data_IF_997231945780
#
_entry.id   IF_997231945780
#
_cell.length_a   1.000
_cell.length_b   1.000
_cell.length_c   1.000
_cell.angle_alpha   90.00
_cell.angle_beta   90.00
_cell.angle_gamma   90.00
#
_symmetry.space_group_name_H-M   'P 1'
#
loop_
_entity.id
_entity.type
_entity.pdbx_description
1 polymer ?
#
# COMPACT_ATOMS: atom_id res chain seq x y z
N UNK A 1 -3.87 12.29 3.87
CA UNK A 1 -4.26 11.46 3.40
C UNK A 1 -3.39 11.50 2.01
N UNK A 2 -2.15 10.82 2.16
CA UNK A 2 -1.24 10.50 0.23
C UNK A 2 -2.32 9.37 -0.57
N UNK A 3 -2.66 9.39 -1.24
CA UNK A 3 -3.17 8.52 -2.64
C UNK A 3 -2.03 7.64 -3.44
N UNK A 4 -2.23 6.75 -3.19
CA UNK A 4 -1.11 5.55 -3.88
C UNK A 4 -1.96 5.03 -4.99
N UNK A 5 -1.62 5.04 -6.03
CA UNK A 5 -2.50 4.02 -7.22
C UNK A 5 -2.39 2.78 -7.56
N UNK A 6 -3.68 2.42 -6.55
CA UNK A 6 -3.43 0.50 -6.97
C UNK A 6 -3.79 -0.14 -8.23
N UNK A 7 -3.52 0.72 -9.59
CA UNK A 7 -4.01 0.21 -10.86
C UNK A 7 -3.01 -0.67 -11.73
N UNK A 8 -1.60 -0.34 -11.56
CA UNK A 8 -0.90 -1.01 -12.39
C UNK A 8 -0.41 -2.28 -11.49
N UNK A 9 -0.74 -3.49 -12.13
CA UNK A 9 -1.02 -4.96 -11.60
C UNK A 9 -0.40 -5.74 -13.00
N UNK A 10 -0.04 -6.64 -12.80
CA UNK A 10 0.51 -7.36 -13.87
C UNK A 10 -0.67 -8.55 -14.16
N UNK A 11 -1.65 -8.83 -13.50
CA UNK A 11 -2.36 -9.55 -13.54
C UNK A 11 -3.42 -9.30 -14.81
N UNK A 12 -3.68 -7.52 -14.92
CA UNK A 12 -4.43 -7.02 -16.17
C UNK A 12 -3.36 -7.51 -17.19
N UNK A 13 -4.33 -7.88 -18.28
CA UNK A 13 -3.98 -9.16 -19.49
C UNK A 13 -2.91 -7.99 -20.49
N UNK A 14 -3.27 -6.58 -20.65
CA UNK A 14 -2.93 -5.48 -21.14
C UNK A 14 -1.40 -5.25 -20.33
N UNK A 15 -1.05 -5.28 -19.34
CA UNK A 15 -0.32 -5.22 -18.38
C UNK A 15 1.22 -6.45 -18.70
N UNK A 16 0.26 -7.67 -18.36
CA UNK A 16 1.10 -8.65 -18.17
C UNK A 16 2.06 -8.86 -19.25
N UNK A 17 0.64 -9.38 -20.73
CA UNK A 17 1.58 -8.60 -22.01
C UNK A 17 2.65 -7.62 -22.32
N UNK A 18 2.58 -6.53 -21.59
CA UNK A 18 3.39 -5.57 -21.78
C UNK A 18 4.50 -6.07 -21.63
N UNK A 19 4.49 -6.35 -19.48
CA UNK A 19 6.08 -6.73 -19.20
C UNK A 19 6.87 -8.03 -20.26
N UNK A 20 6.00 -9.29 -20.45
CA UNK A 20 6.63 -10.03 -21.34
C UNK A 20 6.91 -9.85 -22.48
N UNK A 21 6.68 -8.67 -23.31
CA UNK A 21 6.95 -8.15 -24.18
C UNK A 21 8.21 -6.90 -24.17
N UNK A 22 8.39 -6.46 -22.94
CA UNK A 22 9.39 -5.23 -22.51
C UNK A 22 8.37 -4.54 -23.17
N UNK A 23 7.35 -4.22 -23.68
CA UNK A 23 6.73 -2.97 -24.15
C UNK A 23 6.19 -2.28 -23.32
N UNK A 24 7.29 -0.98 -23.19
CA UNK A 24 7.29 0.09 -21.93
C UNK A 24 5.53 0.95 -22.34
N UNK A 25 5.10 0.99 -23.14
CA UNK A 25 3.50 1.61 -23.93
C UNK A 25 2.45 1.32 -22.52
N UNK A 26 2.10 0.41 -22.43
CA UNK A 26 0.53 0.37 -21.45
C UNK A 26 1.07 0.76 -20.28
N UNK A 27 2.49 0.54 -19.97
CA UNK A 27 2.73 0.83 -18.53
C UNK A 27 2.79 2.27 -18.35
N UNK A 28 3.38 3.14 -19.24
CA UNK A 28 3.09 4.71 -19.21
C UNK A 28 2.09 4.75 -19.34
N UNK A 29 1.54 4.80 -19.91
CA UNK A 29 -0.17 5.25 -20.31
C UNK A 29 -0.75 5.31 -19.23
N UNK A 30 -1.29 3.80 -18.60
CA UNK A 30 -1.48 4.18 -17.25
C UNK A 30 -1.08 4.80 -16.23
N UNK A 31 0.23 4.69 -16.28
CA UNK A 31 0.92 5.71 -14.56
C UNK A 31 0.99 7.25 -15.02
N UNK A 32 1.25 7.85 -16.56
CA UNK A 32 0.34 9.05 -16.85
C UNK A 32 -1.31 9.51 -16.55
N UNK A 33 -1.99 8.09 -16.82
CA UNK A 33 -3.36 8.40 -16.83
C UNK A 33 -3.75 8.80 -15.17
N UNK A 34 -2.94 7.52 -14.14
CA UNK A 34 -3.36 7.60 -12.87
C UNK A 34 -2.06 8.94 -11.81
N UNK A 35 -1.22 9.83 -12.56
CA UNK A 35 -0.77 10.70 -12.32
C UNK A 35 -2.05 12.04 -12.26
N UNK A 36 -2.28 12.09 -13.59
CA UNK A 36 -3.45 13.04 -14.45
C UNK A 36 -4.75 13.32 -13.09
N UNK A 37 -5.16 11.61 -12.73
CA UNK A 37 -5.94 11.62 -12.24
C UNK A 37 -5.61 12.12 -10.52
N UNK A 38 -4.50 12.28 -10.19
CA UNK A 38 -4.10 12.70 -8.66
C UNK A 38 -3.64 11.90 -7.67
N UNK A 39 -3.27 11.08 -8.56
CA UNK A 39 -2.15 9.89 -8.09
C UNK A 39 -1.03 10.78 -7.40
N UNK A 40 -0.60 10.31 -6.08
CA UNK A 40 0.62 11.08 -5.15
C UNK A 40 2.07 10.10 -4.75
N UNK A 41 1.51 8.81 -5.35
CA UNK A 41 2.35 8.10 -5.52
C UNK A 41 1.84 6.51 -6.16
N UNK A 42 2.63 5.77 -7.04
CA UNK A 42 2.13 4.82 -7.51
C UNK A 42 2.60 3.08 -7.43
N UNK A 43 1.83 2.31 -7.14
CA UNK A 43 1.65 1.12 -6.80
C UNK A 43 2.41 0.05 -7.36
N UNK A 44 3.29 -0.47 -7.50
CA UNK A 44 4.03 -1.23 -8.80
C UNK A 44 3.83 -2.75 -8.21
N UNK A 45 2.54 -3.55 -8.68
CA UNK A 45 2.33 -4.86 -7.91
C UNK A 45 2.60 -5.38 -9.55
N UNK A 46 3.96 -6.15 -9.32
CA UNK A 46 4.78 -7.24 -10.27
C UNK A 46 3.76 -8.45 -10.33
N UNK A 47 2.57 -8.66 -9.41
CA UNK A 47 2.24 -10.49 -9.35
C UNK A 47 3.80 -11.33 -8.98
N UNK A 48 3.12 -12.51 -9.49
CA UNK A 48 3.88 -14.05 -9.65
C UNK A 48 4.95 -13.65 -10.77
N UNK A 49 6.06 -13.05 -10.52
CA UNK A 49 7.09 -13.26 -11.79
C UNK A 49 7.95 -14.52 -11.91
N UNK A 50 7.64 -15.30 -12.79
CA UNK A 50 8.22 -16.44 -12.72
C UNK A 50 9.05 -16.88 -13.75
N UNK A 51 9.46 -15.86 -14.56
CA UNK A 51 10.85 -16.07 -15.10
C UNK A 51 11.44 -14.63 -15.22
N UNK A 52 12.39 -14.59 -15.15
CA UNK A 52 13.25 -13.28 -15.10
C UNK A 52 13.50 -11.56 -14.21
N UNK A 53 12.79 -12.36 -12.52
CA UNK A 53 12.17 -11.62 -12.10
C UNK A 53 12.92 -9.96 -11.91
N UNK A 54 14.11 -10.39 -11.81
CA UNK A 54 15.02 -8.86 -11.56
C UNK A 54 14.78 -8.08 -13.06
N UNK A 55 14.76 -8.42 -13.86
CA UNK A 55 14.81 -7.77 -15.23
C UNK A 55 13.67 -7.28 -15.83
N UNK A 56 12.36 -7.96 -15.15
CA UNK A 56 11.00 -7.60 -15.19
C UNK A 56 10.48 -6.21 -14.11
N UNK A 57 10.91 -6.53 -13.39
CA UNK A 57 10.86 -5.49 -12.09
C UNK A 57 11.33 -4.17 -12.63
N UNK A 58 13.01 -4.56 -12.97
CA UNK A 58 13.48 -3.32 -13.81
C UNK A 58 12.78 -2.39 -14.43
N UNK A 59 12.73 -3.32 -15.34
CA UNK A 59 11.84 -2.91 -16.64
C UNK A 59 10.33 -2.10 -16.14
N UNK A 60 9.56 -2.60 -15.06
CA UNK A 60 7.67 -2.31 -14.76
C UNK A 60 8.65 -0.69 -14.27
N UNK A 61 9.66 -0.48 -13.28
CA UNK A 61 10.36 0.58 -12.59
C UNK A 61 10.68 1.50 -13.17
N UNK A 62 11.57 1.40 -14.13
CA UNK A 62 12.03 2.31 -15.38
C UNK A 62 11.14 2.67 -16.41
N UNK A 63 9.49 2.26 -17.27
CA UNK A 63 8.75 2.28 -17.58
C UNK A 63 8.07 3.26 -16.55
N UNK A 64 7.64 3.15 -15.46
CA UNK A 64 7.06 4.34 -14.91
C UNK A 64 7.74 5.71 -14.23
N UNK A 65 8.78 5.63 -14.16
CA UNK A 65 10.04 6.54 -13.94
C UNK A 65 10.10 7.14 -15.26
N UNK A 66 9.90 6.94 -16.30
CA UNK A 66 10.14 7.67 -17.83
C UNK A 66 9.65 8.58 -17.85
N UNK A 67 8.19 8.31 -17.40
CA UNK A 67 7.10 8.93 -17.88
C UNK A 67 6.24 9.82 -16.62
N UNK A 68 6.49 9.81 -15.22
CA UNK A 68 5.82 10.02 -14.31
C UNK A 68 6.98 10.05 -13.04
N UNK A 69 6.61 11.26 -12.46
CA UNK A 69 7.92 11.89 -11.50
C UNK A 69 7.04 11.84 -9.71
N UNK A 70 6.35 10.10 -9.83
CA UNK A 70 5.92 10.13 -8.34
C UNK A 70 6.67 8.81 -7.62
N UNK A 71 6.59 8.94 -6.27
CA UNK A 71 7.39 7.76 -5.53
C UNK A 71 6.68 6.40 -6.03
N UNK A 72 7.13 5.48 -5.83
CA UNK A 72 7.26 4.15 -5.59
C UNK A 72 7.31 3.22 -4.85
N UNK A 73 5.82 2.46 -4.86
CA UNK A 73 5.44 1.53 -3.56
C UNK A 73 5.86 0.24 -4.59
N UNK A 74 6.71 -0.51 -3.92
CA UNK A 74 7.09 -1.75 -4.40
C UNK A 74 6.28 -2.95 -3.86
N UNK A 75 5.60 -3.66 -4.95
CA UNK A 75 4.79 -4.79 -4.35
C UNK A 75 5.26 -5.88 -5.04
N UNK A 76 6.26 -6.53 -4.27
CA UNK A 76 6.61 -7.90 -4.68
C UNK A 76 7.05 -9.12 -3.78
N UNK A 77 6.27 -10.11 -3.06
CA UNK A 77 7.08 -11.20 -2.51
C UNK A 77 8.16 -11.55 -3.12
N UNK A 78 8.65 -11.63 -4.53
CA UNK A 78 10.27 -11.96 -4.67
C UNK A 78 11.50 -11.22 -4.31
N UNK A 79 12.01 -11.88 -3.97
CA UNK A 79 13.70 -11.24 -3.15
C UNK A 79 14.10 -10.25 -4.31
N UNK A 80 14.09 -11.53 -5.57
CA UNK A 80 15.70 -10.47 -6.58
C UNK A 80 14.63 -9.56 -7.43
N UNK A 81 13.54 -9.92 -7.90
CA UNK A 81 12.56 -8.70 -8.34
C UNK A 81 12.64 -7.74 -7.09
N UNK A 82 12.47 -7.33 -5.91
CA UNK A 82 12.28 -6.32 -4.97
C UNK A 82 14.22 -5.52 -4.56
N UNK A 83 14.55 -6.39 -4.91
CA UNK A 83 16.38 -5.55 -5.20
C UNK A 83 16.14 -4.94 -6.35
N UNK A 84 16.16 -5.56 -7.20
CA UNK A 84 16.33 -5.27 -8.82
C UNK A 84 15.51 -4.00 -8.75
N UNK A 85 14.21 -3.62 -8.25
CA UNK A 85 13.13 -2.56 -8.04
C UNK A 85 14.25 -2.00 -7.54
N UNK A 86 14.29 -2.14 -6.08
CA UNK A 86 14.93 -0.57 -5.22
C UNK A 86 16.40 -0.25 -6.11
N UNK A 87 17.03 -1.27 -6.80
CA UNK A 87 18.01 -0.38 -7.44
C UNK A 87 17.97 0.40 -8.58
N UNK A 88 16.64 -0.03 -9.74
CA UNK A 88 16.19 1.00 -10.23
C UNK A 88 15.46 2.05 -10.13
N UNK A 89 14.28 2.18 -8.84
CA UNK A 89 14.54 3.42 -8.45
C UNK A 89 15.31 4.74 -8.02
N UNK A 90 16.33 3.98 -8.15
CA UNK A 90 17.66 5.60 -8.08
C UNK A 90 17.16 6.68 -7.03
N UNK A 91 16.68 6.18 -5.73
CA UNK A 91 16.16 7.43 -4.74
C UNK A 91 15.51 6.34 -3.85
N UNK A 92 14.92 7.20 -3.25
CA UNK A 92 14.21 6.65 -1.89
C UNK A 92 12.58 6.09 -2.23
N UNK A 93 12.61 4.61 -2.19
CA UNK A 93 11.21 4.18 -2.69
C UNK A 93 10.39 3.45 -1.28
N UNK A 94 9.48 2.72 -1.26
CA UNK A 94 8.62 1.58 -0.36
C UNK A 94 8.51 0.90 -0.76
N UNK A 95 8.98 -0.22 0.66
CA UNK A 95 8.42 -1.78 0.20
C UNK A 95 7.38 -2.34 0.67
N UNK A 96 6.74 -2.31 0.31
CA UNK A 96 5.12 -3.08 0.43
C UNK A 96 5.33 -4.86 0.22
N UNK A 97 5.54 -5.33 1.83
CA UNK A 97 5.98 -4.94 3.08
C UNK A 97 6.93 -6.13 3.74
N UNK A 98 6.40 -5.84 4.90
CA UNK A 98 7.36 -6.89 5.94
C UNK A 98 6.30 -7.20 6.84
N UNK A 99 6.32 -8.64 7.74
CA UNK A 99 5.29 -9.17 8.73
C UNK A 99 6.76 -9.73 9.51
N UNK A 100 5.52 -10.24 10.98
CA UNK A 100 6.51 -10.79 11.86
C UNK A 100 6.91 -12.06 11.26
N UNK A 101 6.52 -13.01 10.12
CA UNK A 101 6.39 -13.81 9.68
C UNK A 101 8.85 -14.10 9.58
N UNK A 102 9.31 -15.05 10.16
CA UNK A 102 10.63 -14.72 10.30
C UNK A 102 11.26 -14.63 9.14
N UNK A 103 10.84 -15.68 8.01
CA UNK A 103 11.83 -15.69 6.61
C UNK A 103 11.61 -14.22 6.22
N UNK A 104 10.39 -13.50 6.34
CA UNK A 104 10.36 -11.90 5.55
C UNK A 104 11.09 -11.02 6.39
N UNK A 105 11.19 -11.19 7.82
CA UNK A 105 12.24 -10.18 8.50
C UNK A 105 13.53 -10.36 7.97
N UNK A 106 14.18 -11.30 7.87
CA UNK A 106 15.57 -11.87 7.35
C UNK A 106 15.80 -11.41 6.12
N UNK A 107 15.00 -11.21 5.24
CA UNK A 107 15.05 -11.05 3.60
C UNK A 107 14.63 -9.10 3.62
N UNK A 108 13.79 -8.88 4.17
CA UNK A 108 13.28 -7.46 3.84
C UNK A 108 14.06 -6.06 4.68
N UNK A 109 13.83 -6.96 6.12
CA UNK A 109 14.76 -5.57 7.09
C UNK A 109 16.29 -5.28 6.17
N UNK A 110 17.16 -6.12 5.78
CA UNK A 110 18.57 -6.15 5.01
C UNK A 110 18.40 -4.82 4.05
N UNK A 111 17.49 -5.48 3.34
CA UNK A 111 16.94 -4.59 2.10
C UNK A 111 16.48 -3.20 2.53
N UNK A 112 15.37 -3.09 3.35
CA UNK A 112 15.40 -1.67 3.69
C UNK A 112 16.25 -0.79 4.40
N UNK A 113 17.03 -1.49 5.15
CA UNK A 113 18.32 -0.77 5.68
C UNK A 113 20.01 -0.21 4.46
N UNK A 114 19.59 -0.56 4.20
CA UNK A 114 20.51 -0.69 2.91
C UNK A 114 20.01 0.49 1.94
N UNK A 115 18.92 0.13 1.85
CA UNK A 115 18.43 1.23 0.15
C UNK A 115 18.22 2.51 0.73
N UNK A 116 17.80 2.71 2.23
CA UNK A 116 17.06 3.60 3.04
C UNK A 116 15.28 3.55 2.75
N UNK A 117 14.88 2.49 2.19
CA UNK A 117 13.71 2.96 1.94
C UNK A 117 12.64 2.52 2.94
N UNK A 118 11.69 3.65 2.23
CA UNK A 118 10.17 3.30 3.39
C UNK A 118 9.86 1.74 3.60
N UNK A 119 9.52 1.54 4.65
CA UNK A 119 9.00 0.64 4.66
C UNK A 119 7.16 -0.09 5.45
N UNK A 120 6.59 -0.41 4.46
CA UNK A 120 4.86 -0.83 5.16
C UNK A 120 5.02 -2.47 5.84
N UNK A 121 4.66 -1.90 7.09
CA UNK A 121 4.82 -2.95 8.36
C UNK A 121 2.84 -3.64 8.57
N UNK A 122 3.05 -5.24 7.82
CA UNK A 122 2.32 -5.58 7.79
C UNK A 122 1.75 -6.21 9.19
N UNK A 123 0.75 -5.54 9.90
CA UNK A 123 0.14 -6.47 11.39
C UNK A 123 -0.27 -7.56 10.92
N UNK A 124 0.75 -8.54 10.92
CA UNK A 124 0.12 -9.91 10.34
C UNK A 124 0.75 -10.97 12.11
N UNK A 125 0.33 -11.79 12.21
CA UNK A 125 1.08 -12.71 13.20
C UNK A 125 2.04 -13.47 12.56
N UNK A 126 3.20 -14.13 13.35
CA UNK A 126 4.43 -14.56 12.94
C UNK A 126 4.01 -15.77 12.14
N UNK A 127 2.86 -16.25 12.24
CA UNK A 127 2.38 -17.38 11.14
C UNK A 127 1.70 -16.51 9.89
N UNK A 128 1.30 -15.47 9.78
CA UNK A 128 0.83 -14.56 8.78
C UNK A 128 -0.43 -14.75 8.65
N UNK A 129 -1.24 -15.41 9.87
CA UNK A 129 -2.65 -15.03 10.07
C UNK A 129 -3.07 -13.45 10.29
N UNK A 130 -4.13 -12.71 9.91
CA UNK A 130 -4.55 -11.43 9.75
C UNK A 130 -5.22 -11.70 11.82
N UNK A 131 -4.80 -10.77 12.24
CA UNK A 131 -5.27 -10.80 13.67
C UNK A 131 -6.70 -10.22 13.90
N UNK A 132 -7.70 -11.11 14.72
CA UNK A 132 -9.10 -10.68 14.59
C UNK A 132 -9.80 -9.42 15.13
N UNK A 133 -8.97 -8.88 15.70
CA UNK A 133 -8.93 -7.53 16.66
C UNK A 133 -8.21 -6.47 17.06
N UNK A 134 -8.63 -5.75 17.28
CA UNK A 134 -7.52 -4.40 17.55
C UNK A 134 -6.46 -4.57 18.73
N UNK A 135 -6.90 -5.36 19.63
CA UNK A 135 -5.63 -5.98 20.74
C UNK A 135 -4.13 -6.78 19.99
N UNK A 136 -4.81 -7.91 19.39
CA UNK A 136 -3.61 -8.70 18.69
C UNK A 136 -2.93 -7.76 17.26
N UNK A 137 -3.73 -6.88 16.25
CA UNK A 137 -3.05 -6.10 16.05
C UNK A 137 -2.43 -4.62 16.23
N UNK A 138 -2.45 -4.44 17.64
CA UNK A 138 -1.32 -3.59 18.58
C UNK A 138 -0.18 -4.53 18.97
N UNK A 139 -1.06 -5.63 19.35
CA UNK A 139 0.95 -6.59 19.63
C UNK A 139 1.41 -6.61 18.42
N UNK A 140 0.70 -7.39 17.49
CA UNK A 140 1.86 -7.14 16.12
C UNK A 140 2.36 -6.05 15.78
N UNK A 141 1.84 -4.82 16.40
CA UNK A 141 2.65 -3.52 15.86
C UNK A 141 3.78 -2.98 16.72
N UNK A 142 3.66 -3.56 18.03
CA UNK A 142 4.49 -3.52 18.85
C UNK A 142 6.13 -4.54 18.11
N UNK A 143 5.64 -5.73 18.47
CA UNK A 143 6.28 -6.44 18.08
C UNK A 143 7.47 -6.27 16.99
N UNK A 144 6.70 -5.61 15.95
CA UNK A 144 7.03 -5.81 14.48
C UNK A 144 7.92 -4.21 14.59
N UNK A 145 7.67 -3.12 15.35
CA UNK A 145 7.90 -1.75 15.80
C UNK A 145 9.49 -2.14 16.40
N UNK A 146 9.31 -3.03 17.23
CA UNK A 146 10.55 -3.38 17.89
C UNK A 146 11.65 -4.39 16.81
N UNK A 147 11.38 -4.90 16.09
CA UNK A 147 12.46 -5.72 15.18
C UNK A 147 12.73 -4.44 13.94
N UNK A 148 11.86 -3.81 13.75
CA UNK A 148 12.73 -2.83 12.91
C UNK A 148 13.38 -2.02 13.08
N UNK A 149 13.62 -1.40 14.61
CA UNK A 149 14.07 -0.39 15.56
C UNK A 149 15.65 -0.93 15.71
N UNK A 150 15.69 -2.62 16.26
CA UNK A 150 16.78 -3.49 16.32
C UNK A 150 17.38 -3.58 14.38
N UNK A 151 16.83 -3.82 13.54
CA UNK A 151 17.13 -3.50 12.03
C UNK A 151 17.93 -2.16 11.61
N UNK A 152 17.51 -1.39 12.72
CA UNK A 152 18.08 0.41 12.40
C UNK A 152 17.18 1.24 11.65
N UNK A 153 16.24 0.35 11.19
CA UNK A 153 14.64 1.27 10.36
C UNK A 153 14.46 2.03 11.53
N UNK A 154 14.11 3.57 10.83
CA UNK A 154 13.66 4.70 12.18
C UNK A 154 12.32 4.82 12.15
N UNK A 155 11.19 5.28 12.75
CA UNK A 155 10.05 5.23 12.59
C UNK A 155 9.94 6.00 11.75
N UNK A 156 9.80 7.15 11.58
CA UNK A 156 9.39 8.06 10.42
C UNK A 156 9.43 7.18 9.09
N UNK A 157 10.26 6.19 8.47
CA UNK A 157 10.40 5.11 7.54
C UNK A 157 8.99 4.24 7.74
N UNK A 158 8.85 3.60 8.68
CA UNK A 158 7.54 2.87 8.83
C UNK A 158 6.27 3.36 8.71
N UNK A 159 5.13 2.01 7.73
CA UNK A 159 3.95 2.72 7.59
C UNK A 159 3.64 1.55 7.72
N UNK A 160 2.69 1.19 8.95
CA UNK A 160 1.66 0.26 9.66
C UNK A 160 0.80 -0.15 8.64
N UNK A 161 0.25 -1.23 8.25
CA UNK A 161 -1.22 -1.73 7.51
C UNK A 161 -1.58 -3.13 8.45
N UNK A 162 -2.70 -2.06 8.85
CA UNK A 162 -3.44 -3.11 9.55
C UNK A 162 -4.20 -4.29 8.64
N UNK A 163 -4.18 -4.53 7.94
CA UNK A 163 -4.82 -5.16 7.06
C UNK A 163 -6.32 -5.59 7.29
N UNK A 164 -6.67 -4.50 5.91
CA UNK A 164 -8.55 -4.23 5.90
C UNK A 164 -9.02 -5.53 4.90
N UNK A 165 -9.93 -6.39 6.11
CA UNK A 165 -10.48 -7.66 5.84
C UNK A 165 -11.52 -7.88 4.71
N UNK A 166 -11.73 -8.56 3.40
CA UNK A 166 -13.00 -8.66 2.81
C UNK A 166 -14.08 -8.66 3.51
N UNK A 167 -14.92 -8.09 3.26
CA UNK A 167 -16.48 -7.92 3.55
C UNK A 167 -16.78 -8.91 4.08
N UNK A 168 -16.67 -10.08 2.67
CA UNK A 168 -17.09 -11.97 2.36
C UNK A 168 -16.19 -12.75 3.73
N UNK A 169 -15.17 -12.37 4.41
CA UNK A 169 -15.07 -13.30 5.80
C UNK A 169 -16.05 -12.96 6.49
N UNK A 170 -16.40 -13.95 7.51
CA UNK A 170 -17.25 -14.49 8.45
C UNK A 170 -17.30 -12.89 9.63
N UNK A 171 -16.39 -12.45 9.63
CA UNK A 171 -16.58 -11.62 10.60
C UNK A 171 -15.48 -10.67 9.91
N UNK A 172 -15.56 -10.09 8.71
CA UNK A 172 -15.00 -9.15 8.25
C UNK A 172 -15.49 -7.75 8.41
N UNK A 173 -16.43 -8.00 8.47
CA UNK A 173 -17.33 -6.29 9.05
C UNK A 173 -16.70 -5.70 11.12
N UNK A 174 -16.55 -6.94 11.73
CA UNK A 174 -15.99 -6.81 12.78
C UNK A 174 -14.53 -6.35 13.03
N UNK A 175 -13.89 -7.02 11.91
CA UNK A 175 -12.65 -6.58 11.50
C UNK A 175 -12.15 -5.23 11.64
N UNK A 176 -13.08 -4.82 10.15
CA UNK A 176 -12.57 -3.72 10.10
C UNK A 176 -13.08 -2.33 11.08
N UNK A 177 -13.93 -2.56 11.61
CA UNK A 177 -14.39 -1.48 13.09
C UNK A 177 -12.18 -2.08 13.76
N UNK A 178 -12.44 -3.02 14.27
CA UNK A 178 -10.89 -3.21 14.80
C UNK A 178 -9.26 -2.53 14.35
N UNK A 179 -9.78 -2.67 12.49
CA UNK A 179 -8.28 -1.66 11.86
C UNK A 179 -9.11 -0.30 11.92
N UNK A 180 -9.87 0.02 11.93
CA UNK A 180 -9.94 2.00 12.51
C UNK A 180 -9.91 2.55 13.47
N UNK A 181 -9.93 1.45 15.15
CA UNK A 181 -9.32 1.06 16.09
C UNK A 181 -7.84 1.20 16.08
N UNK A 182 -7.37 0.18 15.69
CA UNK A 182 -5.69 0.51 15.52
C UNK A 182 -4.97 1.31 14.97
N UNK A 183 -5.90 2.12 13.62
CA UNK A 183 -5.28 3.34 13.04
C UNK A 183 -4.86 4.18 14.40
N UNK A 184 -6.16 4.64 15.12
CA UNK A 184 -6.15 5.61 15.60
C UNK A 184 -5.42 5.50 16.91
N UNK A 185 -5.23 4.48 17.34
CA UNK A 185 -4.22 4.19 19.07
C UNK A 185 -2.80 3.83 19.06
N UNK A 186 -2.62 3.70 17.04
CA UNK A 186 -0.79 3.49 16.69
C UNK A 186 -0.54 4.41 17.74
N UNK A 187 -0.32 5.85 16.65
CA UNK A 187 0.63 6.72 17.27
C UNK A 187 1.08 6.37 18.81
N UNK A 188 0.10 6.55 19.59
CA UNK A 188 0.02 6.28 20.91
C UNK A 188 0.64 5.18 21.82
N UNK A 189 -0.02 3.99 21.11
CA UNK A 189 0.27 2.96 21.57
C UNK A 189 1.97 2.61 21.37
N UNK A 190 2.77 3.54 20.09
CA UNK A 190 4.11 3.11 19.92
C UNK A 190 5.31 4.31 20.70
N UNK A 191 3.87 5.34 21.06
CA UNK A 191 4.91 6.83 21.94
C UNK A 191 5.64 7.61 20.98
N UNK A 192 5.21 7.44 19.70
CA UNK A 192 5.90 8.60 18.74
C UNK A 192 5.08 8.67 17.34
N UNK A 193 4.43 9.49 16.80
CA UNK A 193 4.07 9.37 15.38
C UNK A 193 4.49 8.68 14.31
N UNK A 194 3.24 7.88 13.89
CA UNK A 194 3.86 6.43 12.65
C UNK A 194 2.98 6.92 11.38
N UNK A 195 3.56 6.39 10.33
CA UNK A 195 2.09 6.31 9.08
C UNK A 195 1.54 5.55 9.25
N UNK A 196 0.30 5.59 8.57
CA UNK A 196 -0.49 3.94 8.29
C UNK A 196 -0.93 3.70 6.68
N UNK A 197 -0.86 3.00 6.46
CA UNK A 197 -1.78 2.57 5.04
C UNK A 197 -2.58 1.73 4.83
N UNK A 198 -3.23 1.52 3.97
CA UNK A 198 -4.79 0.63 4.25
C UNK A 198 -4.60 0.45 2.47
N UNK A 199 -5.11 -0.43 2.22
CA UNK A 199 -5.69 -0.99 1.02
C UNK A 199 -7.24 -1.01 0.41
N UNK A 200 -8.03 -0.18 -0.12
CA UNK A 200 -9.26 -0.05 0.02
C UNK A 200 -9.87 -1.41 -0.85
N UNK A 201 -9.73 -1.97 -2.09
CA UNK A 201 -9.69 -2.84 -2.46
C UNK A 201 -9.79 -4.27 -2.00
N UNK A 202 -9.04 -4.41 -0.90
CA UNK A 202 -9.15 -5.35 -0.21
C UNK A 202 -10.48 -5.83 0.64
N UNK A 203 -10.94 -4.45 1.18
CA UNK A 203 -12.52 -4.56 1.67
C UNK A 203 -13.54 -4.95 0.43
N UNK A 204 -13.49 -5.17 -0.65
CA UNK A 204 -14.72 -5.60 -1.39
C UNK A 204 -14.05 -6.72 -2.58
N UNK A 205 -13.19 -7.52 -1.67
CA UNK A 205 -12.69 -8.88 -2.52
C UNK A 205 -13.56 -9.73 -2.72
N UNK A 206 -14.01 -10.10 -3.88
CA UNK A 206 -15.69 -10.90 -4.21
C UNK A 206 -16.72 -10.35 -3.77
N UNK A 207 -16.65 -8.81 -3.85
CA UNK A 207 -18.19 -8.20 -4.54
C UNK A 207 -18.40 -9.06 -5.66
N UNK A 208 -19.98 -9.10 -5.60
CA UNK A 208 -20.69 -9.59 -6.48
C UNK A 208 -20.77 -8.75 -7.96
N UNK A 209 -20.34 -7.40 -8.04
CA UNK A 209 -20.63 -6.42 -8.80
C UNK A 209 -19.78 -5.21 -8.68
N UNK A 210 -19.67 -4.29 -9.88
CA UNK A 210 -18.85 -3.22 -9.75
C UNK A 210 -19.15 -2.29 -8.84
N UNK A 211 -20.79 -2.26 -8.98
CA UNK A 211 -21.39 -0.82 -8.24
C UNK A 211 -21.56 -1.34 -6.66
N UNK A 212 -21.78 -2.20 -6.43
CA UNK A 212 -21.59 -2.90 -4.71
C UNK A 212 -19.91 -2.61 -4.56
N UNK A 213 -19.10 -3.09 -5.30
CA UNK A 213 -18.04 -2.38 -5.20
C UNK A 213 -17.32 -0.75 -4.48
N UNK A 214 -18.10 -0.34 -5.90
CA UNK A 214 -17.79 1.10 -5.53
C UNK A 214 -18.71 1.55 -4.25
N UNK A 215 -19.88 1.25 -3.67
CA UNK A 215 -20.79 2.13 -2.86
C UNK A 215 -20.05 1.80 -1.71
N UNK A 216 -19.31 0.25 -0.88
CA UNK A 216 -18.97 -0.05 0.20
C UNK A 216 -17.34 0.55 0.12
N UNK A 217 -16.77 0.64 -1.13
CA UNK A 217 -15.24 1.60 -0.69
C UNK A 217 -15.88 2.53 -0.51
N UNK A 218 -16.53 3.60 -1.23
CA UNK A 218 -17.04 5.21 -1.12
C UNK A 218 -17.37 5.29 0.23
N UNK A 219 -17.90 4.22 1.01
CA UNK A 219 -18.29 4.85 2.33
C UNK A 219 -17.50 3.73 3.49
N UNK A 220 -16.66 3.29 2.79
CA UNK A 220 -15.54 2.97 4.14
C UNK A 220 -14.44 4.15 4.17
N UNK A 221 -13.95 4.91 3.17
CA UNK A 221 -12.74 5.75 2.54
C UNK A 221 -12.96 6.73 3.53
N UNK A 222 -14.09 7.21 4.05
CA UNK A 222 -14.42 8.56 4.87
C UNK A 222 -13.78 7.97 6.02
N UNK A 223 -14.47 6.43 6.53
CA UNK A 223 -13.99 6.48 7.77
C UNK A 223 -12.63 5.97 8.19
N UNK A 224 -11.66 5.28 7.24
CA UNK A 224 -10.12 5.45 7.06
C UNK A 224 -9.72 6.58 7.59
N UNK A 225 -10.52 7.92 6.66
CA UNK A 225 -10.07 9.36 6.90
C UNK A 225 -10.28 9.50 7.96
N UNK A 226 -11.34 9.75 8.96
CA UNK A 226 -11.31 10.13 9.79
C UNK A 226 -10.76 9.38 11.15
N UNK A 227 -9.82 7.94 11.01
CA UNK A 227 -9.36 7.03 11.66
C UNK A 227 -8.01 7.78 11.84
N UNK A 228 -7.58 8.32 10.72
CA UNK A 228 -6.23 9.15 10.56
C UNK A 228 -5.17 8.43 9.57
N UNK A 229 -5.77 7.55 8.64
CA UNK A 229 -4.93 6.84 7.21
C UNK A 229 -4.53 7.53 6.75
N UNK A 230 -2.82 7.73 7.00
CA UNK A 230 -1.51 8.52 6.27
C UNK A 230 -1.88 8.05 4.51
N UNK A 231 -1.69 6.78 4.24
CA UNK A 231 -1.21 6.18 2.76
C UNK A 231 -2.61 5.40 2.82
N UNK A 232 -3.50 5.62 1.62
CA UNK A 232 -4.53 4.77 0.82
C UNK A 232 -4.16 4.22 -0.74
N UNK A 233 -3.78 3.21 -0.74
CA UNK A 233 -4.01 2.12 -2.14
C UNK A 233 -5.41 2.29 -2.43
N UNK A 234 -5.50 2.63 -3.56
CA UNK A 234 -7.56 2.58 -4.42
C UNK A 234 -6.92 2.44 -6.08
N UNK A 235 -7.89 2.59 -6.46
CA UNK A 235 -8.17 2.63 -8.18
C UNK A 235 -8.44 3.92 -8.03
N UNK A 236 -7.63 4.74 -8.37
CA UNK A 236 -7.21 6.52 -9.03
C UNK A 236 -8.04 6.93 -10.19
N UNK A 237 -8.68 5.93 -10.71
CA UNK A 237 -9.41 5.61 -12.37
C UNK A 237 -10.34 5.83 -12.17
N UNK A 238 -11.51 5.78 -10.51
CA UNK A 238 -12.61 5.93 -10.30
C UNK A 238 -12.76 7.47 -10.00
N UNK A 239 -13.37 7.88 -10.72
CA UNK A 239 -13.47 9.31 -10.24
C UNK A 239 -14.69 9.58 -9.47
N UNK A 240 -15.36 8.70 -9.12
CA UNK A 240 -16.18 9.08 -7.54
C UNK A 240 -15.41 8.53 -6.44
N UNK A 241 -14.35 8.37 -6.59
CA UNK A 241 -13.89 7.49 -5.45
C UNK A 241 -12.41 8.67 -5.37
N UNK A 242 -12.34 9.25 -6.43
CA UNK A 242 -11.54 10.39 -6.23
C UNK A 242 -12.05 11.58 -5.91
N UNK A 243 -13.65 11.68 -6.33
CA UNK A 243 -14.07 12.64 -5.62
C UNK A 243 -14.41 12.71 -3.79
N UNK A 244 -14.75 11.46 -3.70
CA UNK A 244 -14.55 11.46 -2.44
C UNK A 244 -13.69 11.12 -1.20
N UNK A 245 -12.16 11.19 -1.68
CA UNK A 245 -10.76 11.68 -1.48
C UNK A 245 -10.65 12.62 -1.12
N UNK A 246 -11.18 13.22 -2.15
CA UNK A 246 -11.05 14.98 -2.40
C UNK A 246 -11.96 15.88 -0.74
N UNK A 247 -12.72 15.35 -0.84
CA UNK A 247 -13.88 15.89 0.08
C UNK A 247 -13.54 15.35 1.57
N UNK A 248 -12.88 14.35 1.94
CA UNK A 248 -12.47 13.55 2.70
C UNK A 248 -11.23 14.50 3.53
N UNK A 249 -10.42 15.07 2.26
CA UNK A 249 -9.36 15.44 2.59
C UNK A 249 -9.49 17.50 3.19
N UNK A 250 -10.52 17.68 2.59
CA UNK A 250 -11.14 19.14 2.49
C UNK A 250 -11.89 19.04 4.10
N UNK A 251 -12.11 17.55 5.00
CA UNK A 251 -13.26 17.76 6.03
C UNK A 251 -11.70 17.83 7.03
N UNK A 252 -11.11 17.04 6.36
CA UNK A 252 -9.54 16.60 7.61
C UNK A 252 -8.80 17.28 7.94
N UNK A 253 -8.54 18.67 7.05
CA UNK A 253 -7.41 19.30 6.92
C UNK A 253 -7.91 20.55 7.84
N UNK A 254 -5.61 20.96 7.97
CA UNK A 254 -6.10 22.05 9.46
C UNK A 254 -6.68 23.60 8.69
N UNK A 255 -6.62 23.17 7.76
CA UNK A 255 -6.74 24.63 6.41
C UNK A 255 -8.43 24.81 6.81
N UNK A 256 -8.39 26.30 6.68
CA UNK A 256 -10.08 26.76 6.43
C UNK A 256 -10.51 26.82 5.30
N UNK A 257 -12.11 25.65 5.70
CA UNK A 257 -12.44 25.13 4.51
C UNK A 257 -13.14 26.42 4.17
N UNK A 258 -13.37 25.99 2.06
CA UNK A 258 -13.47 27.04 1.24
C UNK A 258 -14.41 25.89 -0.26
N UNK A 259 -15.85 26.56 -0.12
CA UNK A 259 -16.40 26.21 -1.13
C UNK A 259 -16.10 26.52 -2.68
N UNK A 260 -14.83 27.87 -2.37
CA UNK A 260 -14.36 28.31 -3.59
C UNK A 260 -12.83 27.91 -4.30
#
# INVERSE_FOLDING_TARGET
>A
MIVVADNLRITLPNIGKAVDLLDPEPIRQLAEACKAAGARAMDINSGPLTRNPAEKMTFLVRSVKSCVDLPLVLDTTNPDAMAAGLTACNGRATINGVSLEPEKLKRILPLARQTDADLVAYLLRPDGHVPADAAGRMEAAVQLFAECEKAGITPDRLIFDPIVAPLTWQDGNRQNMAVLETIRTLPDLLGTPVRTMAGLSNLTTGAPDAAARKRYQQAFLPMLAAAGTDLILMNVLDPDLMRTIEACRNITAESIFSWR
#
